data_IF_070601959303
#
_entry.id   IF_070601959303
#
_cell.length_a   1.000
_cell.length_b   1.000
_cell.length_c   1.000
_cell.angle_alpha   90.00
_cell.angle_beta   90.00
_cell.angle_gamma   90.00
#
_symmetry.space_group_name_H-M   'P 1'
#
loop_
_entity.id
_entity.type
_entity.pdbx_description
1 polymer ?
#
# COMPACT_ATOMS: atom_id res chain seq x y z
N UNK A 1 4.28 12.26 -23.50
CA UNK A 1 3.77 11.53 -23.04
C UNK A 1 3.47 9.99 -23.45
N UNK A 2 4.07 8.57 -22.47
CA UNK A 2 3.64 7.24 -23.25
C UNK A 2 2.50 7.04 -22.42
N UNK A 3 1.45 6.19 -23.48
CA UNK A 3 0.40 5.66 -23.31
C UNK A 3 0.47 4.98 -22.05
N UNK A 4 -0.67 4.92 -20.77
CA UNK A 4 -0.72 3.94 -20.24
C UNK A 4 -0.41 2.37 -20.80
N UNK A 5 0.40 1.16 -20.18
CA UNK A 5 -0.08 -0.06 -20.82
C UNK A 5 -1.03 -0.69 -19.93
N UNK A 6 -1.94 -1.36 -20.56
CA UNK A 6 -3.12 -1.59 -20.55
C UNK A 6 -4.07 -0.61 -19.72
N UNK A 7 -4.71 0.26 -20.30
CA UNK A 7 -5.35 1.46 -19.89
C UNK A 7 -6.52 0.53 -20.10
N UNK A 8 -7.53 1.46 -19.10
CA UNK A 8 -9.16 1.15 -18.84
C UNK A 8 -10.05 1.76 -20.30
N UNK A 9 -11.00 0.50 -20.77
CA UNK A 9 -11.71 1.39 -21.73
C UNK A 9 -12.79 2.51 -20.87
N UNK A 10 -12.70 3.21 -22.33
CA UNK A 10 -13.98 4.63 -21.91
C UNK A 10 -15.06 4.28 -22.33
N UNK A 11 -15.55 4.53 -21.64
CA UNK A 11 -17.15 5.33 -22.02
C UNK A 11 -18.09 6.45 -21.56
N UNK A 12 -19.10 7.01 -22.34
CA UNK A 12 -19.99 7.73 -21.76
C UNK A 12 -20.39 7.59 -20.66
N UNK A 13 -20.81 8.29 -19.18
CA UNK A 13 -21.44 8.51 -18.23
C UNK A 13 -22.66 7.98 -18.49
N UNK A 14 -23.69 8.22 -19.56
CA UNK A 14 -24.76 8.01 -20.06
C UNK A 14 -24.58 6.35 -20.26
N UNK A 15 -24.18 5.96 -20.83
CA UNK A 15 -24.28 4.86 -21.43
C UNK A 15 -23.99 3.37 -20.09
N UNK A 16 -23.65 3.99 -18.77
CA UNK A 16 -22.96 3.20 -18.05
C UNK A 16 -24.28 3.76 -16.34
N UNK A 17 -25.27 4.80 -17.07
CA UNK A 17 -26.38 5.00 -16.03
C UNK A 17 -26.33 6.74 -15.13
N UNK A 18 -24.92 6.82 -15.51
CA UNK A 18 -24.81 8.26 -14.87
C UNK A 18 -25.36 9.29 -15.83
N UNK A 19 -25.24 10.94 -15.13
CA UNK A 19 -25.78 11.82 -16.01
C UNK A 19 -24.22 12.54 -15.90
N UNK A 20 -23.99 12.78 -17.20
CA UNK A 20 -22.26 13.83 -17.59
C UNK A 20 -22.67 15.38 -16.56
N UNK A 21 -24.42 15.48 -16.89
CA UNK A 21 -24.30 17.14 -16.25
C UNK A 21 -23.94 16.94 -15.11
N UNK A 22 -24.18 15.43 -14.06
CA UNK A 22 -24.08 15.73 -12.82
C UNK A 22 -22.55 15.64 -12.33
N UNK A 23 -21.73 15.35 -13.07
CA UNK A 23 -20.09 14.96 -13.35
C UNK A 23 -19.66 16.34 -13.43
N UNK A 24 -19.89 17.55 -14.32
CA UNK A 24 -19.98 18.10 -14.85
C UNK A 24 -19.87 19.44 -13.84
N UNK A 25 -21.05 19.22 -12.78
CA UNK A 25 -21.08 19.91 -11.48
C UNK A 25 -20.34 19.66 -10.40
N UNK A 26 -20.59 18.33 -10.56
CA UNK A 26 -19.27 17.89 -9.38
C UNK A 26 -18.03 18.10 -9.34
N UNK A 27 -17.35 18.17 -10.93
CA UNK A 27 -15.83 18.61 -11.36
C UNK A 27 -15.85 20.29 -11.25
N UNK A 28 -17.19 20.99 -11.62
CA UNK A 28 -17.29 22.11 -11.01
C UNK A 28 -16.82 22.82 -9.61
N UNK A 29 -17.93 21.95 -8.75
CA UNK A 29 -18.03 22.10 -7.07
C UNK A 29 -16.41 21.86 -6.83
N UNK A 30 -15.31 21.14 -7.07
CA UNK A 30 -14.51 20.17 -6.90
C UNK A 30 -12.95 21.93 -6.82
N UNK A 31 -13.29 22.13 -8.43
CA UNK A 31 -12.78 23.08 -9.13
C UNK A 31 -12.44 24.15 -8.43
N UNK A 32 -13.97 25.02 -7.83
CA UNK A 32 -13.92 26.43 -7.18
C UNK A 32 -13.71 26.18 -5.70
N UNK A 33 -13.73 24.66 -4.83
CA UNK A 33 -14.05 24.38 -3.90
C UNK A 33 -12.74 25.05 -2.59
N UNK A 34 -12.92 25.93 -1.98
CA UNK A 34 -11.63 26.51 -1.24
C UNK A 34 -11.25 25.68 -0.01
N UNK A 35 -11.75 24.17 -0.05
CA UNK A 35 -11.62 23.46 1.27
C UNK A 35 -11.17 22.11 0.40
N UNK A 36 -10.71 22.26 -1.39
CA UNK A 36 -10.11 20.98 -1.58
C UNK A 36 -9.52 21.35 -2.64
N UNK A 37 -8.15 20.91 -2.64
CA UNK A 37 -6.88 20.93 -3.87
C UNK A 37 -6.96 19.74 -4.36
N UNK A 38 -8.21 19.60 -5.49
CA UNK A 38 -7.87 18.44 -6.22
C UNK A 38 -6.70 19.10 -7.29
N UNK A 39 -6.21 17.60 -7.58
CA UNK A 39 -4.89 17.41 -8.49
C UNK A 39 -5.27 16.33 -9.77
N UNK A 40 -6.11 15.32 -9.61
CA UNK A 40 -6.74 14.01 -10.66
C UNK A 40 -8.12 14.04 -10.12
N UNK A 41 -8.70 13.37 -10.82
CA UNK A 41 -10.32 13.13 -10.63
C UNK A 41 -10.22 11.54 -11.76
N UNK A 42 -10.83 10.97 -11.34
CA UNK A 42 -11.31 9.92 -11.91
C UNK A 42 -12.14 8.45 -11.36
N UNK A 43 -13.69 8.47 -12.21
CA UNK A 43 -14.72 7.81 -11.87
C UNK A 43 -14.54 7.06 -12.84
N UNK A 44 -14.30 5.32 -12.61
CA UNK A 44 -14.53 4.02 -13.18
C UNK A 44 -16.48 3.52 -12.80
N UNK A 45 -17.15 2.91 -13.45
CA UNK A 45 -18.14 2.31 -13.56
C UNK A 45 -18.22 0.61 -14.53
N UNK A 46 -18.29 -0.34 -13.46
CA UNK A 46 -18.40 -1.50 -14.70
C UNK A 46 -17.04 -1.65 -14.96
N UNK A 47 -15.91 -1.12 -14.35
CA UNK A 47 -14.99 -1.27 -15.24
C UNK A 47 -14.09 -0.85 -16.47
N UNK A 48 -14.96 0.72 -16.62
CA UNK A 48 -14.99 1.21 -17.70
C UNK A 48 -14.50 2.65 -17.15
N UNK A 49 -13.67 4.19 -17.23
CA UNK A 49 -13.63 5.31 -16.88
C UNK A 49 -14.50 6.26 -17.45
N UNK A 50 -15.43 6.34 -16.83
CA UNK A 50 -16.32 7.21 -17.79
C UNK A 50 -16.50 9.03 -17.19
N UNK A 51 -15.43 9.34 -16.50
CA UNK A 51 -14.73 10.61 -16.00
C UNK A 51 -13.34 10.53 -15.28
N UNK A 52 -12.70 11.50 -16.52
CA UNK A 52 -11.22 11.79 -15.95
C UNK A 52 -11.21 13.19 -15.96
N UNK A 53 -10.78 13.85 -15.40
CA UNK A 53 -10.40 15.49 -14.94
C UNK A 53 -8.94 15.10 -14.68
N UNK A 54 -8.43 16.65 -14.66
CA UNK A 54 -6.60 17.16 -13.99
C UNK A 54 -7.00 18.49 -14.03
N UNK A 55 -6.76 18.55 -12.81
CA UNK A 55 -7.00 20.55 -12.31
C UNK A 55 -5.37 21.15 -12.69
N UNK A 56 -5.84 22.08 -12.89
CA UNK A 56 -4.37 23.11 -12.65
C UNK A 56 -3.99 23.16 -11.91
N UNK A 57 -2.57 23.37 -11.98
CA UNK A 57 -1.44 23.25 -12.95
C UNK A 57 -1.32 21.13 -13.21
N UNK A 58 -2.04 20.76 -12.96
CA UNK A 58 -1.72 19.00 -13.06
C UNK A 58 -2.04 18.73 -14.54
N UNK A 59 -1.42 17.64 -14.74
CA UNK A 59 -1.54 17.06 -15.85
C UNK A 59 -2.02 15.61 -15.96
N UNK A 60 -2.57 14.90 -16.97
CA UNK A 60 -2.28 13.42 -17.03
C UNK A 60 -1.31 12.99 -16.76
N UNK A 61 -0.98 11.96 -15.95
CA UNK A 61 0.35 10.91 -15.96
C UNK A 61 1.54 11.50 -15.15
N UNK A 62 0.80 12.58 -14.31
CA UNK A 62 1.80 12.89 -13.26
C UNK A 62 1.62 12.26 -12.06
N UNK A 63 2.61 11.38 -12.03
CA UNK A 63 2.67 10.81 -10.77
C UNK A 63 2.56 11.62 -9.44
N UNK A 64 1.37 11.31 -8.26
CA UNK A 64 1.69 11.61 -7.14
C UNK A 64 1.75 10.67 -5.86
N UNK A 65 2.35 11.56 -4.90
CA UNK A 65 2.61 10.13 -3.90
C UNK A 65 1.57 9.75 -3.15
N UNK A 66 1.31 8.69 -2.92
CA UNK A 66 0.11 7.97 -2.47
C UNK A 66 -0.09 7.84 -1.25
N UNK A 67 0.70 8.68 -0.61
CA UNK A 67 0.64 8.55 1.25
C UNK A 67 0.60 7.14 1.66
N UNK A 68 -0.43 7.08 2.44
CA UNK A 68 -0.42 5.74 3.33
C UNK A 68 -1.60 4.74 2.90
N UNK A 69 -1.74 5.34 1.18
CA UNK A 69 -2.83 4.11 0.29
C UNK A 69 -1.86 3.04 -0.02
N UNK A 70 -0.34 3.14 -0.15
CA UNK A 70 0.37 2.02 -0.01
C UNK A 70 0.37 1.02 0.80
N UNK A 71 -0.01 0.65 2.18
CA UNK A 71 0.35 0.34 3.18
C UNK A 71 -1.18 -0.89 2.63
N UNK A 72 -1.90 -0.74 1.47
CA UNK A 72 -2.93 -1.72 1.35
C UNK A 72 -1.67 -3.03 0.43
N UNK A 73 -1.27 -1.62 -0.43
CA UNK A 73 -0.33 -3.18 -1.18
C UNK A 73 0.93 -3.17 -0.48
N UNK A 74 1.62 -3.46 0.21
CA UNK A 74 2.60 -3.85 1.27
C UNK A 74 1.52 -5.29 1.82
N UNK A 75 0.20 -5.06 2.17
CA UNK A 75 -0.55 -5.92 2.72
C UNK A 75 -0.69 -7.03 1.66
N UNK A 76 -1.08 -6.46 0.44
CA UNK A 76 -0.82 -7.72 -0.86
C UNK A 76 -0.41 -8.69 -0.62
N UNK A 77 1.34 -8.06 -1.06
CA UNK A 77 2.61 -8.57 -0.58
C UNK A 77 2.89 -9.64 0.73
N UNK A 78 1.80 -9.43 1.73
CA UNK A 78 2.01 -9.99 2.47
C UNK A 78 1.26 -11.00 2.27
N UNK A 79 -0.41 -11.18 1.59
CA UNK A 79 -0.84 -11.80 1.21
C UNK A 79 -0.80 -13.13 0.32
N UNK A 80 0.71 -12.52 -0.58
CA UNK A 80 1.05 -13.00 -1.59
C UNK A 80 2.15 -14.36 -0.56
N UNK A 81 3.25 -13.91 0.25
CA UNK A 81 3.70 -14.56 1.52
C UNK A 81 3.16 -15.42 2.31
N UNK A 82 1.86 -15.10 2.57
CA UNK A 82 0.98 -16.11 3.16
C UNK A 82 0.52 -17.26 2.34
N UNK A 83 -0.10 -16.94 0.82
CA UNK A 83 -0.56 -17.62 -0.40
C UNK A 83 0.65 -18.72 -0.45
N UNK A 84 2.07 -18.40 -0.80
CA UNK A 84 3.10 -18.65 -0.82
C UNK A 84 3.91 -20.01 0.37
N UNK A 85 3.40 -20.03 1.23
CA UNK A 85 3.82 -20.39 2.22
C UNK A 85 4.62 -20.59 3.43
N UNK A 86 5.02 -18.80 2.98
CA UNK A 86 6.47 -18.13 3.19
C UNK A 86 6.62 -17.94 4.48
N UNK A 87 4.68 -17.28 5.23
CA UNK A 87 5.24 -16.32 5.99
C UNK A 87 3.64 -16.95 6.56
N UNK A 88 3.59 -17.12 8.04
CA UNK A 88 2.01 -16.83 8.72
C UNK A 88 1.93 -15.67 9.67
N UNK A 89 0.12 -15.57 9.73
CA UNK A 89 -0.02 -14.36 9.93
C UNK A 89 -0.03 -14.16 12.04
N UNK A 90 0.14 -15.49 12.34
CA UNK A 90 0.56 -15.20 13.84
C UNK A 90 2.29 -15.83 14.39
N UNK A 91 3.27 -15.83 13.23
CA UNK A 91 4.53 -15.50 13.39
C UNK A 91 4.76 -14.24 14.14
N UNK A 92 6.23 -14.76 15.00
CA UNK A 92 6.55 -13.51 15.83
C UNK A 92 7.55 -12.68 14.93
N UNK A 93 7.53 -11.17 15.36
CA UNK A 93 8.41 -10.67 14.21
C UNK A 93 9.85 -10.66 15.05
N UNK A 94 9.92 -10.82 16.24
CA UNK A 94 11.25 -11.02 16.99
C UNK A 94 12.23 -12.25 16.52
N UNK A 95 11.19 -13.31 16.58
CA UNK A 95 11.74 -14.34 16.08
C UNK A 95 12.38 -14.14 14.50
N UNK A 96 11.50 -13.69 13.45
CA UNK A 96 12.14 -13.10 12.03
C UNK A 96 13.02 -12.77 12.00
N UNK A 97 13.50 -11.69 13.27
CA UNK A 97 14.36 -10.34 13.00
C UNK A 97 14.97 -10.77 14.44
N UNK A 98 15.45 -11.85 15.27
CA UNK A 98 16.46 -12.67 16.13
C UNK A 98 17.68 -11.24 16.08
N UNK A 99 18.09 -11.53 15.00
CA UNK A 99 19.65 -10.88 15.16
C UNK A 99 19.80 -9.55 15.23
N UNK A 100 18.88 -9.07 14.87
CA UNK A 100 18.67 -7.25 15.50
C UNK A 100 18.46 -7.16 17.03
N UNK A 101 17.76 -7.70 17.56
CA UNK A 101 17.79 -7.55 18.80
C UNK A 101 18.52 -7.60 19.75
N UNK A 102 18.70 -6.22 20.74
CA UNK A 102 19.68 -6.50 21.83
C UNK A 102 19.08 -7.50 22.41
N UNK A 103 19.88 -7.71 23.90
CA UNK A 103 19.99 -8.95 24.51
C UNK A 103 18.81 -9.57 25.40
N UNK A 104 18.47 -8.13 26.01
CA UNK A 104 17.79 -7.77 26.42
C UNK A 104 16.25 -7.96 26.16
N UNK A 105 15.75 -7.77 24.71
CA UNK A 105 14.86 -7.93 24.06
C UNK A 105 15.01 -9.17 23.60
N UNK A 106 15.76 -9.40 23.49
CA UNK A 106 15.65 -11.39 23.14
C UNK A 106 14.94 -12.31 23.95
N UNK A 107 14.81 -11.65 25.77
CA UNK A 107 14.59 -12.40 26.86
C UNK A 107 13.14 -12.11 27.25
N UNK A 108 12.69 -10.64 27.02
CA UNK A 108 11.89 -10.28 27.40
C UNK A 108 10.66 -9.52 27.50
N UNK A 109 10.58 -9.71 25.33
CA UNK A 109 9.48 -9.68 24.43
C UNK A 109 8.43 -9.95 24.70
N UNK A 110 6.94 -9.49 24.57
CA UNK A 110 5.69 -9.74 24.57
C UNK A 110 5.98 -10.68 23.39
N UNK A 111 5.21 -11.55 22.79
CA UNK A 111 5.19 -11.65 21.14
C UNK A 111 4.05 -10.79 20.38
N UNK A 112 4.60 -9.83 19.21
CA UNK A 112 4.58 -9.42 17.66
C UNK A 112 4.15 -9.84 17.00
N UNK A 113 2.64 -9.80 16.55
CA UNK A 113 2.88 -10.98 15.13
C UNK A 113 2.61 -10.28 13.85
N UNK A 114 2.65 -11.05 13.10
CA UNK A 114 2.40 -10.18 11.54
C UNK A 114 1.16 -9.98 11.46
N UNK A 115 0.12 -10.39 12.33
CA UNK A 115 -1.49 -9.61 12.09
C UNK A 115 -1.60 -8.71 13.17
N UNK A 116 -0.62 -8.59 13.94
CA UNK A 116 -0.51 -7.49 15.07
C UNK A 116 -0.41 -5.67 13.98
N UNK A 117 0.74 -6.36 13.25
CA UNK A 117 1.39 -4.91 12.48
C UNK A 117 0.27 -4.63 12.01
N UNK A 118 -0.44 -5.45 10.35
CA UNK A 118 -1.37 -5.45 9.82
C UNK A 118 -2.84 -4.60 10.16
N UNK A 119 -2.86 -5.32 11.24
CA UNK A 119 -4.37 -4.10 11.70
C UNK A 119 -3.67 -3.17 13.09
N UNK A 120 -2.17 -2.89 12.98
CA UNK A 120 -2.04 -1.60 13.80
C UNK A 120 -2.28 -2.00 15.16
N UNK A 121 -2.52 -3.44 16.08
CA UNK A 121 -2.19 -3.34 17.12
C UNK A 121 -1.17 -4.11 17.46
N UNK A 122 0.09 -3.66 17.36
CA UNK A 122 1.47 -4.29 17.61
C UNK A 122 1.81 -3.52 19.13
N UNK A 123 1.19 -2.45 19.80
CA UNK A 123 1.59 -2.07 21.40
C UNK A 123 2.96 -1.69 21.06
N UNK A 124 3.80 -1.50 20.08
CA UNK A 124 5.28 -0.33 19.96
C UNK A 124 4.69 0.54 19.97
N UNK A 125 5.67 1.62 20.76
CA UNK A 125 5.49 2.86 20.95
C UNK A 125 6.05 3.68 19.71
N UNK A 126 5.17 4.22 19.30
CA UNK A 126 4.11 5.44 18.37
C UNK A 126 5.76 6.63 18.69
N UNK A 127 6.73 6.46 17.72
CA UNK A 127 8.23 6.96 17.31
C UNK A 127 8.39 7.37 16.21
N UNK A 128 7.43 7.80 15.14
CA UNK A 128 8.34 7.71 13.91
C UNK A 128 9.02 8.90 13.65
N UNK A 129 8.88 9.80 13.79
CA UNK A 129 10.09 11.08 13.74
C UNK A 129 11.17 10.89 14.32
N UNK A 130 11.21 10.14 15.65
CA UNK A 130 12.57 9.73 16.07
C UNK A 130 13.29 9.03 15.53
N UNK A 131 12.50 7.51 15.23
CA UNK A 131 12.94 6.40 14.38
C UNK A 131 13.73 7.00 12.43
N UNK A 132 13.17 7.75 12.19
CA UNK A 132 13.30 8.28 11.04
C UNK A 132 14.80 9.05 10.54
N UNK A 133 14.81 9.87 11.54
CA UNK A 133 15.62 10.62 11.89
C UNK A 133 17.24 9.98 12.31
N UNK A 134 16.78 8.83 12.69
CA UNK A 134 18.71 7.23 12.03
C UNK A 134 18.33 6.89 10.96
N UNK A 135 19.64 6.11 11.04
CA UNK A 135 19.67 5.20 9.94
C UNK A 135 19.49 4.20 9.94
N UNK A 136 19.07 3.24 11.10
CA UNK A 136 18.49 2.10 11.02
C UNK A 136 17.39 1.67 11.68
N UNK A 137 16.39 1.78 11.08
CA UNK A 137 14.99 2.39 11.43
C UNK A 137 14.53 1.02 11.75
N UNK A 138 14.56 0.00 11.24
CA UNK A 138 14.60 -1.94 11.40
C UNK A 138 14.96 -2.17 12.95
N UNK A 139 16.14 -1.77 13.00
CA UNK A 139 16.79 -2.03 14.77
C UNK A 139 16.36 -1.22 15.41
N UNK A 140 16.10 0.22 15.63
CA UNK A 140 15.35 1.03 16.25
C UNK A 140 13.68 0.86 16.37
N UNK A 141 13.02 0.51 15.98
CA UNK A 141 11.54 -0.11 16.02
C UNK A 141 11.53 -1.56 17.04
N UNK A 142 11.92 -2.67 16.30
CA UNK A 142 12.36 -3.67 17.11
C UNK A 142 12.72 -3.55 18.59
N UNK A 143 14.02 -2.55 18.96
CA UNK A 143 14.06 -2.40 20.55
C UNK A 143 13.81 -0.60 21.00
N UNK A 144 12.35 -0.70 20.42
CA UNK A 144 11.66 0.27 21.17
C UNK A 144 10.75 -0.51 22.16
N UNK A 145 10.33 0.51 23.21
CA UNK A 145 9.56 -0.03 24.40
C UNK A 145 7.77 -0.61 23.66
N UNK A 146 7.33 -0.96 24.31
CA UNK A 146 6.08 -2.06 23.96
C UNK A 146 5.25 -1.38 25.56
N UNK A 147 4.39 -0.31 25.01
CA UNK A 147 3.01 0.49 25.88
C UNK A 147 2.37 -0.25 26.37
N UNK A 148 1.58 -0.88 25.09
CA UNK A 148 0.25 -1.58 25.59
C UNK A 148 0.71 -2.81 24.76
N UNK A 149 -0.74 -3.85 24.98
CA UNK A 149 -0.54 -5.34 25.20
C UNK A 149 -1.18 -5.49 23.48
N UNK A 150 -0.23 -6.29 22.82
CA UNK A 150 0.14 -6.84 21.10
C UNK A 150 -1.61 -7.30 21.17
N UNK A 151 -2.62 -6.54 20.27
CA UNK A 151 -3.44 -7.12 19.82
C UNK A 151 -4.86 -6.90 20.29
N UNK A 152 -4.45 -6.09 21.11
CA UNK A 152 -5.60 -5.41 21.91
C UNK A 152 -5.94 -3.79 21.77
N UNK A 153 -5.34 -2.39 21.49
CA UNK A 153 -5.59 -1.52 21.38
C UNK A 153 -4.73 -0.67 19.89
N UNK A 154 -5.68 -0.49 19.32
CA UNK A 154 -5.57 -0.31 17.67
C UNK A 154 -4.71 1.64 17.75
N UNK A 155 -3.43 1.38 17.36
CA UNK A 155 -2.65 2.75 17.32
C UNK A 155 -2.04 2.99 15.82
N UNK A 156 -2.21 3.61 15.19
CA UNK A 156 -2.10 4.16 13.78
C UNK A 156 -0.30 3.92 14.34
N UNK A 157 0.26 3.36 13.00
CA UNK A 157 1.74 3.59 13.22
C UNK A 157 2.18 2.75 12.04
N UNK A 158 2.92 4.38 10.49
CA UNK A 158 2.96 3.51 9.67
C UNK A 158 4.41 2.96 9.79
N UNK A 159 5.15 2.79 10.50
CA UNK A 159 6.73 1.94 10.96
C UNK A 159 6.13 0.68 10.95
N UNK A 160 4.65 0.42 11.88
CA UNK A 160 4.49 -1.47 11.38
C UNK A 160 4.30 -1.96 10.19
N UNK A 161 3.84 -1.20 9.06
CA UNK A 161 3.71 -1.52 7.90
C UNK A 161 5.14 -1.69 6.91
N UNK A 162 5.88 -0.63 7.68
CA UNK A 162 7.59 -0.30 7.81
C UNK A 162 8.34 -1.86 7.65
N UNK A 163 8.14 -2.41 8.64
CA UNK A 163 8.55 -3.44 9.25
C UNK A 163 8.33 -4.93 8.33
N UNK A 164 6.39 -4.64 8.05
CA UNK A 164 6.04 -5.78 7.05
C UNK A 164 6.81 -5.53 5.59
N UNK A 165 7.45 -4.35 5.41
CA UNK A 165 8.49 -4.54 4.43
C UNK A 165 9.11 -5.28 4.60
N UNK A 166 10.10 -4.77 5.61
CA UNK A 166 11.25 -5.65 5.88
C UNK A 166 11.15 -7.12 6.12
N UNK A 167 9.61 -7.50 6.22
CA UNK A 167 9.72 -9.21 6.52
C UNK A 167 9.51 -9.61 5.02
N UNK A 168 9.19 -8.60 3.71
CA UNK A 168 9.21 -9.54 2.77
C UNK A 168 10.66 -9.62 1.95
N UNK A 169 11.44 -8.36 2.83
CA UNK A 169 12.77 -8.90 2.29
C UNK A 169 13.58 -10.03 3.02
N UNK A 170 13.25 -9.80 4.32
CA UNK A 170 13.79 -11.35 5.24
C UNK A 170 13.52 -12.22 4.68
N UNK A 171 11.76 -12.77 3.86
CA UNK A 171 11.47 -13.81 3.54
C UNK A 171 12.01 -14.05 2.17
N UNK A 172 12.43 -13.30 1.17
CA UNK A 172 12.49 -13.13 -0.58
C UNK A 172 13.77 -13.25 -1.06
N UNK A 173 14.53 -12.32 0.30
CA UNK A 173 16.19 -11.79 -0.90
C UNK A 173 15.81 -10.45 -1.39
N UNK A 174 14.75 -10.10 -1.49
CA UNK A 174 14.10 -9.18 -2.67
C UNK A 174 13.48 -8.42 -1.91
N UNK A 175 13.65 -6.93 -2.09
CA UNK A 175 12.87 -5.58 -1.94
C UNK A 175 11.56 -5.61 -1.72
N UNK A 176 10.89 -5.56 -1.38
CA UNK A 176 8.93 -5.01 -1.94
C UNK A 176 8.63 -4.92 -3.29
N UNK A 177 9.55 -4.17 -3.37
CA UNK A 177 9.35 -3.18 -4.90
C UNK A 177 9.93 -4.35 -6.10
N UNK A 178 10.51 -5.17 -5.69
CA UNK A 178 11.42 -6.36 -6.57
C UNK A 178 10.64 -7.52 -6.71
N UNK A 179 10.00 -7.78 -5.41
CA UNK A 179 9.02 -8.38 -5.09
C UNK A 179 8.01 -8.72 -6.05
N UNK A 180 7.27 -7.54 -5.70
CA UNK A 180 5.24 -6.86 -6.53
C UNK A 180 5.99 -6.52 -7.91
N UNK A 181 6.78 -6.39 -8.48
CA UNK A 181 7.22 -6.30 -9.69
C UNK A 181 6.66 -7.45 -10.77
N UNK A 182 6.89 -8.81 -10.64
CA UNK A 182 6.33 -9.43 -11.50
C UNK A 182 4.97 -9.68 -10.94
N UNK A 183 4.64 -9.49 -9.41
CA UNK A 183 3.33 -10.37 -9.25
C UNK A 183 2.64 -9.74 -9.57
N UNK A 184 2.40 -8.50 -9.51
CA UNK A 184 1.33 -7.22 -9.29
C UNK A 184 1.50 -6.22 -10.24
N UNK A 185 2.58 -5.73 -10.26
CA UNK A 185 2.53 -4.36 -10.65
C UNK A 185 2.49 -4.77 -13.01
N UNK A 186 3.56 -5.46 -13.19
CA UNK A 186 3.82 -6.17 -14.45
C UNK A 186 2.82 -6.40 -15.09
N UNK A 187 1.49 -7.52 -14.24
CA UNK A 187 0.70 -7.72 -14.52
C UNK A 187 -0.90 -7.06 -14.87
N UNK A 188 -0.37 -5.85 -13.83
CA UNK A 188 -1.39 -4.74 -14.28
C UNK A 188 -1.30 -3.61 -15.13
N UNK A 189 -0.03 -4.24 -15.66
CA UNK A 189 0.35 -2.63 -16.59
C UNK A 189 0.84 -2.01 -16.11
N UNK A 190 1.20 -1.82 -14.75
CA UNK A 190 1.94 -0.62 -14.16
C UNK A 190 3.68 -0.58 -14.22
N UNK A 191 3.78 0.19 -14.93
CA UNK A 191 5.37 0.48 -15.53
C UNK A 191 5.82 1.67 -15.16
N UNK A 192 4.94 2.70 -14.29
CA UNK A 192 5.71 3.93 -13.81
C UNK A 192 5.19 4.00 -12.35
N UNK A 193 6.28 3.93 -11.79
CA UNK A 193 5.99 3.60 -10.35
C UNK A 193 7.41 3.97 -9.66
N UNK A 194 7.61 5.06 -8.68
CA UNK A 194 8.79 4.67 -7.44
C UNK A 194 8.24 4.81 -5.95
N UNK A 195 8.99 3.95 -5.65
CA UNK A 195 8.93 3.83 -3.78
C UNK A 195 10.36 3.72 -2.94
N UNK A 196 9.86 5.07 -2.09
CA UNK A 196 11.13 5.31 -1.53
C UNK A 196 12.11 4.48 -0.74
N UNK A 197 12.67 4.42 -0.37
CA UNK A 197 13.58 3.54 0.11
C UNK A 197 14.13 4.35 1.40
N UNK A 198 14.35 3.76 2.62
CA UNK A 198 14.88 3.70 4.28
C UNK A 198 16.39 3.96 3.70
N UNK A 199 17.43 4.70 4.86
CA UNK A 199 18.68 4.56 4.65
C UNK A 199 19.44 3.44 4.13
N UNK A 200 18.98 2.19 4.35
CA UNK A 200 19.42 0.93 4.61
C UNK A 200 19.11 0.24 3.20
N UNK A 201 18.10 0.63 2.68
CA UNK A 201 17.91 0.40 1.04
C UNK A 201 16.22 -0.73 1.59
N UNK A 202 15.57 -1.17 2.36
CA UNK A 202 14.55 -1.24 2.45
C UNK A 202 13.37 -0.23 2.22
N UNK A 203 12.64 -0.83 1.55
CA UNK A 203 11.09 -0.01 0.60
C UNK A 203 10.34 0.39 1.73
N UNK A 204 9.89 1.97 1.84
CA UNK A 204 9.06 2.58 3.38
C UNK A 204 8.10 1.56 3.48
N UNK A 205 7.12 1.02 2.66
CA UNK A 205 5.85 0.30 2.94
C UNK A 205 4.75 0.98 3.29
N UNK A 206 4.80 1.91 4.04
CA UNK A 206 4.15 2.32 4.75
C UNK A 206 3.56 4.00 4.31
N UNK A 207 4.35 4.55 3.06
CA UNK A 207 4.61 5.65 2.47
C UNK A 207 5.41 5.88 1.71
N UNK A 208 5.65 6.76 0.80
CA UNK A 208 6.35 6.83 0.05
C UNK A 208 6.43 6.53 -1.64
N UNK A 209 5.20 5.73 -2.06
CA UNK A 209 5.09 5.13 -3.08
C UNK A 209 4.50 6.36 -4.04
N UNK A 210 4.89 6.69 -4.75
CA UNK A 210 4.24 7.04 -6.21
C UNK A 210 3.61 6.39 -7.25
N UNK A 211 2.50 6.85 -7.86
CA UNK A 211 1.54 5.86 -9.07
C UNK A 211 0.50 7.43 -9.58
N UNK A 212 0.52 6.89 -11.06
CA UNK A 212 -0.56 7.47 -11.49
C UNK A 212 -1.93 7.30 -11.09
N UNK A 213 -2.99 8.29 -11.23
CA UNK A 213 -3.97 7.73 -10.93
C UNK A 213 -5.12 6.61 -11.34
N UNK A 214 -4.83 6.57 -12.79
CA UNK A 214 -5.35 5.17 -13.31
C UNK A 214 -4.56 3.98 -12.37
N UNK A 215 -3.75 4.32 -12.62
CA UNK A 215 -2.73 2.76 -12.14
C UNK A 215 -3.14 3.05 -10.30
N UNK A 216 -3.57 3.59 -9.72
CA UNK A 216 -4.31 3.66 -8.40
C UNK A 216 -5.48 3.04 -8.42
N UNK A 217 -6.26 3.48 -9.21
CA UNK A 217 -7.39 2.77 -9.75
C UNK A 217 -7.61 1.03 -10.07
N UNK A 218 -6.44 0.79 -10.97
CA UNK A 218 -6.31 -0.72 -11.31
C UNK A 218 -6.01 -1.51 -10.01
N UNK A 219 -5.37 -0.96 -9.28
CA UNK A 219 -5.68 -1.47 -7.61
C UNK A 219 -7.01 -1.41 -7.20
N UNK A 220 -7.40 -0.75 -6.74
CA UNK A 220 -8.97 -0.43 -6.33
C UNK A 220 -9.68 -1.64 -7.56
N UNK A 221 -9.74 -1.55 -8.57
CA UNK A 221 -10.29 -2.60 -9.75
C UNK A 221 -10.28 -4.03 -8.93
N UNK A 222 -8.63 -4.65 -9.21
CA UNK A 222 -8.23 -5.31 -8.80
C UNK A 222 -9.47 -6.18 -7.25
N UNK A 223 -9.58 -5.28 -6.51
CA UNK A 223 -9.69 -5.79 -5.33
C UNK A 223 -11.21 -5.69 -5.41
N UNK A 224 -12.24 -4.68 -5.99
CA UNK A 224 -13.39 -5.45 -6.85
C UNK A 224 -13.65 -6.82 -7.58
N UNK A 225 -12.66 -6.88 -8.04
CA UNK A 225 -12.35 -8.49 -9.14
C UNK A 225 -12.01 -9.31 -7.86
N UNK A 226 -11.98 -9.39 -6.77
CA UNK A 226 -11.67 -10.43 -5.63
C UNK A 226 -10.17 -10.93 -5.94
N UNK A 227 -9.50 -9.71 -6.29
CA UNK A 227 -8.01 -10.61 -6.44
C UNK A 227 -7.53 -10.59 -8.26
N UNK A 228 -8.77 -11.11 -8.82
CA UNK A 228 -8.56 -11.10 -10.68
C UNK A 228 -8.35 -10.06 -11.42
N UNK A 229 -7.50 -10.38 -12.13
CA UNK A 229 -6.82 -9.29 -13.16
C UNK A 229 -6.79 -9.98 -14.85
N UNK A 230 -7.35 -9.89 -15.93
CA UNK A 230 -7.92 -10.80 -16.90
C UNK A 230 -7.68 -12.35 -16.83
N UNK A 231 -8.65 -12.49 -16.45
CA UNK A 231 -8.84 -14.51 -15.88
C UNK A 231 -8.08 -14.77 -15.11
N UNK A 232 -6.56 -14.05 -14.87
CA UNK A 232 -5.66 -14.50 -13.64
C UNK A 232 -6.01 -14.06 -12.07
N UNK A 233 -5.69 -15.35 -11.29
CA UNK A 233 -5.76 -14.67 -9.97
C UNK A 233 -4.35 -14.15 -9.50
N UNK A 234 -4.04 -12.72 -9.06
CA UNK A 234 -3.30 -11.99 -8.82
C UNK A 234 -2.81 -11.94 -7.67
N UNK A 235 -3.93 -11.35 -6.81
CA UNK A 235 -3.91 -11.33 -5.10
C UNK A 235 -4.99 -12.93 -4.83
N UNK A 236 -4.50 -13.81 -3.77
CA UNK A 236 -5.75 -14.49 -3.08
C UNK A 236 -6.79 -13.66 -3.08
N UNK A 237 -7.88 -14.32 -3.69
CA UNK A 237 -9.31 -14.00 -3.02
C UNK A 237 -9.44 -14.08 -1.58
N UNK A 238 -9.40 -15.32 -0.47
CA UNK A 238 -9.09 -15.11 0.97
C UNK A 238 -8.74 -13.86 1.38
N UNK A 239 -7.38 -13.38 0.52
CA UNK A 239 -6.68 -12.16 1.50
C UNK A 239 -7.40 -11.19 1.13
N UNK A 240 -8.32 -10.74 0.01
CA UNK A 240 -9.25 -9.66 -0.52
C UNK A 240 -10.31 -9.41 0.56
N UNK A 241 -11.20 -10.62 1.23
CA UNK A 241 -11.96 -11.04 1.95
C UNK A 241 -11.49 -10.71 3.18
N UNK A 242 -10.32 -10.95 3.63
CA UNK A 242 -10.05 -10.53 5.36
C UNK A 242 -9.34 -9.24 5.38
N UNK A 243 -8.60 -8.97 4.22
CA UNK A 243 -8.15 -7.36 4.07
C UNK A 243 -9.04 -6.24 4.28
#
# INVERSE_FOLDING_TARGET
DKPYEQPFPRATPESQGISSDMLADLLRDLDTSHYTDMHHFMVLRNGKVICEANFAPYRSRIWHVTHSMCKSITGMAIGLLVEEGKLSLDENIYDIFQKKLNTFNKIFRPKVTVENLLTMTSGVTFNESGIVSGNDWLTSYLNSSITGTPGENFQYNSLNTYVLSAIVTERTGQSLTEYLEPRLFAPLGITRYFWETCPKGITKGGWGLFLCTEDMAKLGQLYLQKGKWNDQQIIPEFWVEVS
#
